data_IF_445834241180
#
_entry.id   IF_445834241180
#
_cell.length_a   1.000
_cell.length_b   1.000
_cell.length_c   1.000
_cell.angle_alpha   90.00
_cell.angle_beta   90.00
_cell.angle_gamma   90.00
#
_symmetry.space_group_name_H-M   'P 1'
#
loop_
_entity.id
_entity.type
_entity.pdbx_description
1 polymer ?
#
# COMPACT_ATOMS: atom_id res chain seq x y z
N UNK A 1 -5.25 -30.36 25.49
CA UNK A 1 -4.94 -29.69 24.52
C UNK A 1 -4.63 -28.56 24.94
N UNK A 2 -3.09 -28.02 25.45
CA UNK A 2 -3.34 -27.00 26.87
C UNK A 2 -3.23 -25.40 25.58
N UNK A 3 -4.16 -24.82 25.65
CA UNK A 3 -4.31 -23.71 25.01
C UNK A 3 -3.18 -22.23 24.94
N UNK A 4 -2.27 -22.49 24.54
CA UNK A 4 -1.16 -21.03 24.57
C UNK A 4 -2.19 -19.62 24.70
N UNK A 5 -1.48 -19.60 25.91
CA UNK A 5 -2.03 -18.04 26.47
C UNK A 5 -1.06 -16.88 25.91
N UNK A 6 -1.96 -15.91 25.26
CA UNK A 6 -1.06 -14.96 24.37
C UNK A 6 -0.65 -13.93 25.41
N UNK A 7 0.45 -13.50 25.56
CA UNK A 7 1.03 -12.35 26.00
C UNK A 7 1.53 -11.15 25.07
N UNK A 8 1.05 -10.02 25.00
CA UNK A 8 1.34 -9.26 23.93
C UNK A 8 2.76 -8.92 23.77
N UNK A 9 3.76 -8.36 23.16
CA UNK A 9 4.89 -7.88 23.70
C UNK A 9 4.90 -6.36 23.92
N UNK A 10 5.49 -5.57 25.29
CA UNK A 10 5.50 -4.81 25.99
C UNK A 10 5.90 -3.27 25.50
N UNK A 11 6.35 -3.25 24.09
CA UNK A 11 6.20 -1.88 23.18
C UNK A 11 4.66 -1.31 22.54
N UNK A 12 4.24 -2.15 22.69
CA UNK A 12 2.62 -2.26 21.97
C UNK A 12 2.01 -1.64 22.83
N UNK A 13 1.81 -1.50 24.21
CA UNK A 13 1.29 -1.63 25.57
C UNK A 13 1.39 -0.01 26.21
N UNK A 14 2.72 0.28 25.87
CA UNK A 14 3.36 1.81 25.65
C UNK A 14 2.98 2.72 25.50
N UNK A 15 2.38 2.80 23.97
CA UNK A 15 1.38 3.17 22.96
C UNK A 15 0.03 3.58 23.28
N UNK A 16 -0.53 3.06 24.05
CA UNK A 16 -1.87 3.21 24.50
C UNK A 16 -2.21 3.61 26.14
N UNK A 17 -1.18 3.88 26.65
CA UNK A 17 -1.44 4.62 27.76
C UNK A 17 -0.91 5.82 27.98
N UNK A 18 -0.23 6.75 26.32
CA UNK A 18 -0.16 7.93 26.71
C UNK A 18 -1.04 8.76 26.46
N UNK A 19 -1.51 9.82 27.02
CA UNK A 19 -2.71 10.84 26.94
C UNK A 19 -2.38 11.93 24.95
N UNK A 20 -1.64 11.17 24.58
CA UNK A 20 -1.57 12.36 23.57
C UNK A 20 -1.99 11.89 22.19
N UNK A 21 -2.82 10.72 22.25
CA UNK A 21 -3.73 10.70 20.76
C UNK A 21 -4.27 11.56 20.32
N UNK A 22 -4.61 12.95 20.41
CA UNK A 22 -5.05 13.75 19.49
C UNK A 22 -4.31 14.40 18.55
N UNK A 23 -2.72 13.93 18.39
CA UNK A 23 -1.68 13.90 17.67
C UNK A 23 -1.78 13.23 16.40
N UNK A 24 -2.46 13.69 15.05
CA UNK A 24 -2.23 14.20 13.64
C UNK A 24 -0.74 13.44 13.06
N UNK A 25 -0.46 12.42 12.91
CA UNK A 25 -0.02 11.73 11.95
C UNK A 25 0.19 12.13 10.39
N UNK A 26 0.64 12.73 9.84
CA UNK A 26 0.20 12.84 8.25
C UNK A 26 1.18 11.77 7.46
N UNK A 27 1.32 11.24 6.39
CA UNK A 27 1.91 10.52 5.75
C UNK A 27 2.83 11.32 4.66
N UNK A 28 4.20 11.21 4.92
CA UNK A 28 5.11 11.83 4.05
C UNK A 28 5.43 11.38 3.23
N UNK A 29 5.44 11.78 1.44
CA UNK A 29 6.53 11.55 0.74
C UNK A 29 7.23 12.59 0.27
N UNK A 30 9.03 12.20 -0.23
CA UNK A 30 9.39 13.07 -1.03
C UNK A 30 8.99 12.89 -2.04
N UNK A 31 8.65 13.49 -3.15
CA UNK A 31 8.11 13.45 -4.73
C UNK A 31 9.79 13.72 -5.31
N UNK A 32 10.53 13.21 -6.66
CA UNK A 32 11.68 12.97 -7.10
C UNK A 32 11.72 13.25 -8.10
N UNK A 33 12.58 13.90 -9.41
CA UNK A 33 12.42 13.77 -10.60
C UNK A 33 12.50 15.24 -10.99
N UNK A 34 12.64 15.37 -12.65
CA UNK A 34 13.22 16.12 -13.44
C UNK A 34 11.74 17.40 -13.37
N UNK A 35 12.04 18.98 -14.02
CA UNK A 35 11.13 19.68 -14.23
C UNK A 35 10.54 18.87 -15.52
N UNK A 36 8.94 18.77 -14.99
CA UNK A 36 8.62 18.14 -16.08
C UNK A 36 7.93 17.06 -16.75
N UNK A 37 8.07 16.14 -15.38
CA UNK A 37 8.08 14.56 -15.63
C UNK A 37 6.80 14.37 -15.08
N UNK A 38 5.54 15.39 -14.38
CA UNK A 38 4.25 14.93 -13.84
C UNK A 38 4.20 15.07 -12.22
N UNK A 39 5.04 14.64 -11.56
CA UNK A 39 4.95 15.20 -10.05
C UNK A 39 4.09 16.52 -9.39
N UNK A 40 3.56 17.19 -10.25
CA UNK A 40 2.72 18.31 -9.80
C UNK A 40 1.24 17.46 -9.95
N UNK A 41 1.10 16.67 -11.15
CA UNK A 41 -0.08 16.01 -11.49
C UNK A 41 -0.58 14.43 -10.77
N UNK A 42 0.74 14.33 -10.44
CA UNK A 42 0.68 12.67 -9.73
C UNK A 42 -0.27 13.33 -8.25
N UNK A 43 0.43 14.18 -7.53
CA UNK A 43 0.49 15.14 -6.42
C UNK A 43 -0.73 15.77 -6.26
N UNK A 44 -1.70 16.46 -7.49
CA UNK A 44 -2.85 16.97 -7.68
C UNK A 44 -3.84 16.14 -7.30
N UNK A 45 -3.74 14.82 -8.35
CA UNK A 45 -4.66 13.33 -8.41
C UNK A 45 -4.89 12.57 -7.23
N UNK A 46 -3.22 12.44 -6.18
CA UNK A 46 -3.64 12.11 -4.80
C UNK A 46 -4.27 12.89 -4.09
N UNK A 47 -4.13 13.93 -4.24
CA UNK A 47 -5.25 15.00 -2.65
C UNK A 47 -6.45 15.28 -3.49
N UNK A 48 -6.59 15.11 -4.66
CA UNK A 48 -8.25 15.68 -5.54
C UNK A 48 -8.24 17.10 -5.40
N UNK A 49 -7.08 18.31 -5.30
CA UNK A 49 -6.91 19.17 -5.32
C UNK A 49 -5.95 19.67 -5.73
N UNK A 50 -5.63 21.08 -6.15
CA UNK A 50 -4.02 21.59 -6.22
C UNK A 50 -3.61 21.51 -4.88
N UNK A 51 -2.26 20.88 -5.07
CA UNK A 51 -1.21 21.51 -3.06
C UNK A 51 -0.60 22.23 -3.16
N UNK A 52 -1.01 23.32 -2.51
CA UNK A 52 -0.12 24.61 -2.20
C UNK A 52 0.99 24.96 -1.29
N UNK A 53 1.59 25.74 -0.68
CA UNK A 53 2.32 25.88 -0.13
C UNK A 53 1.46 25.92 1.15
N UNK A 54 2.46 26.02 2.53
CA UNK A 54 1.11 25.52 3.68
C UNK A 54 0.90 26.93 3.91
N UNK A 55 -0.54 27.56 4.53
CA UNK A 55 -0.96 28.76 4.68
C UNK A 55 0.07 29.71 5.61
N UNK A 56 0.43 30.53 4.77
CA UNK A 56 1.43 31.37 5.79
C UNK A 56 2.79 32.28 5.06
N UNK A 57 3.05 31.62 4.10
CA UNK A 57 4.76 32.03 3.23
C UNK A 57 4.27 32.25 1.71
N UNK A 58 5.32 33.13 1.69
CA UNK A 58 5.38 34.07 0.46
C UNK A 58 6.13 32.53 -0.84
N UNK A 59 5.62 32.97 -2.14
CA UNK A 59 6.18 32.31 -3.14
C UNK A 59 7.51 33.04 -3.41
N UNK A 60 8.83 32.20 -3.06
CA UNK A 60 9.80 32.81 -4.01
C UNK A 60 11.00 31.95 -3.56
N UNK A 61 11.40 31.48 -2.58
CA UNK A 61 12.40 30.58 -2.57
C UNK A 61 11.77 29.30 -1.46
N UNK A 62 11.67 28.58 -2.70
CA UNK A 62 11.08 26.80 -2.47
C UNK A 62 12.45 26.05 -1.83
N UNK A 63 12.50 25.61 -0.78
CA UNK A 63 13.79 24.76 -0.19
C UNK A 63 12.57 23.12 -0.47
N UNK A 64 13.72 21.76 -0.23
CA UNK A 64 13.24 20.87 -0.07
C UNK A 64 12.60 20.56 0.91
N UNK A 65 12.07 21.43 2.20
CA UNK A 65 12.13 21.42 3.77
C UNK A 65 10.87 21.93 3.51
N UNK A 66 10.12 22.29 2.65
CA UNK A 66 8.73 22.83 2.08
C UNK A 66 7.47 22.13 2.42
N UNK A 67 6.51 22.00 3.27
CA UNK A 67 5.43 20.77 3.22
C UNK A 67 4.68 21.64 2.39
N UNK A 68 4.21 20.95 1.60
CA UNK A 68 3.46 20.53 0.62
C UNK A 68 1.82 20.07 0.88
N UNK A 69 0.75 20.88 1.04
CA UNK A 69 -0.13 19.99 1.82
C UNK A 69 -1.64 21.06 1.01
N UNK A 70 -2.50 20.03 0.96
CA UNK A 70 -3.61 20.17 0.20
C UNK A 70 -5.15 20.39 1.80
N UNK A 71 -5.36 21.36 1.22
CA UNK A 71 -6.91 21.27 2.12
C UNK A 71 -7.90 20.20 2.34
N UNK A 72 -8.02 19.58 1.21
CA UNK A 72 -8.74 18.48 1.06
C UNK A 72 -8.16 17.16 1.39
N UNK A 73 -7.10 17.02 1.53
CA UNK A 73 -6.00 15.87 2.22
C UNK A 73 -5.36 16.16 3.18
N UNK A 74 -5.46 17.02 4.52
CA UNK A 74 -4.72 17.02 5.42
C UNK A 74 -4.01 16.25 6.02
N UNK A 75 -4.33 14.99 5.79
CA UNK A 75 -3.19 13.62 6.02
C UNK A 75 -2.09 13.32 5.28
N UNK A 76 -2.01 14.00 4.68
CA UNK A 76 -0.52 14.21 2.70
C UNK A 76 -0.14 14.92 3.38
N UNK A 77 1.28 14.97 2.94
CA UNK A 77 2.25 16.37 2.92
C UNK A 77 3.56 15.60 2.02
N UNK A 78 3.07 16.50 0.69
CA UNK A 78 4.59 15.73 0.06
C UNK A 78 5.61 17.37 0.29
N UNK A 79 7.07 16.62 -0.13
CA UNK A 79 8.02 17.40 -0.26
C UNK A 79 8.41 17.47 -1.84
N UNK A 80 8.93 18.89 -2.63
CA UNK A 80 9.40 18.66 -4.02
C UNK A 80 10.45 18.76 -3.69
N UNK A 81 11.33 17.68 -4.56
CA UNK A 81 12.68 17.99 -5.07
C UNK A 81 13.38 19.44 -5.72
N UNK A 82 12.22 19.28 -7.00
CA UNK A 82 11.79 20.64 -7.48
C UNK A 82 13.18 20.43 -8.74
N UNK A 83 14.11 19.59 -9.39
CA UNK A 83 15.14 19.17 -9.66
C UNK A 83 16.53 19.61 -9.09
N UNK A 84 16.33 19.54 -7.73
CA UNK A 84 17.44 19.54 -6.96
C UNK A 84 18.36 17.91 -7.06
N UNK A 85 18.09 16.72 -7.61
CA UNK A 85 19.06 15.73 -7.88
C UNK A 85 19.32 15.83 -9.08
N UNK A 86 19.55 17.05 -9.87
CA UNK A 86 20.20 16.82 -11.56
C UNK A 86 20.57 18.71 -11.32
N UNK A 87 21.05 19.18 -9.75
CA UNK A 87 21.75 20.45 -9.77
C UNK A 87 22.90 20.31 -9.56
N UNK A 88 23.72 21.56 -8.89
CA UNK A 88 25.02 21.12 -8.87
C UNK A 88 25.13 20.33 -7.78
N UNK A 89 27.08 19.97 -7.76
CA UNK A 89 26.89 19.11 -6.58
C UNK A 89 26.57 19.49 -5.38
N UNK A 90 26.81 20.53 -5.21
CA UNK A 90 25.93 21.11 -3.74
C UNK A 90 24.31 21.05 -3.32
N UNK A 91 23.76 21.34 -4.51
CA UNK A 91 22.24 21.10 -4.44
C UNK A 91 22.20 19.56 -4.42
N UNK A 92 22.89 18.94 -4.73
CA UNK A 92 22.51 17.29 -5.12
C UNK A 92 23.10 16.84 -3.03
N UNK A 93 24.40 17.32 -2.85
CA UNK A 93 24.45 17.13 -1.52
C UNK A 93 23.64 17.59 -0.28
N UNK A 94 22.79 18.50 -0.92
CA UNK A 94 21.76 18.96 -0.04
C UNK A 94 20.67 18.24 0.34
N UNK A 95 20.40 17.96 -1.18
CA UNK A 95 19.10 17.36 -1.62
C UNK A 95 19.67 15.85 -0.80
N UNK A 96 20.83 14.84 -0.35
CA UNK A 96 20.69 13.86 0.04
C UNK A 96 21.03 14.22 1.26
N UNK A 97 21.54 15.23 1.94
CA UNK A 97 20.95 15.32 3.32
C UNK A 97 20.04 15.46 4.20
N UNK A 98 19.11 15.65 3.32
CA UNK A 98 17.93 16.26 3.52
C UNK A 98 16.82 14.44 3.66
N UNK A 99 17.39 13.88 2.35
CA UNK A 99 16.81 12.54 2.79
C UNK A 99 17.17 11.59 4.17
N UNK A 100 18.37 12.02 4.28
CA UNK A 100 19.51 11.17 5.86
C UNK A 100 18.77 11.85 6.78
N UNK A 101 18.58 13.24 6.98
CA UNK A 101 17.92 13.56 8.18
C UNK A 101 16.23 13.50 8.12
N UNK A 102 15.57 13.65 7.35
CA UNK A 102 14.49 13.34 7.61
C UNK A 102 14.02 11.82 7.49
N UNK A 103 14.80 11.06 7.08
CA UNK A 103 14.49 9.50 6.99
C UNK A 103 14.88 9.21 8.19
N UNK A 104 15.76 9.67 9.60
CA UNK A 104 15.88 9.66 10.42
C UNK A 104 14.94 9.61 11.82
N UNK A 105 14.09 10.38 11.64
CA UNK A 105 13.07 11.52 12.14
C UNK A 105 12.36 10.26 12.88
N UNK A 106 11.68 11.01 14.04
CA UNK A 106 10.80 10.32 14.60
C UNK A 106 9.03 9.93 13.44
N UNK A 107 8.48 9.11 13.63
CA UNK A 107 7.30 7.92 12.52
C UNK A 107 6.47 9.83 12.29
N UNK A 108 5.99 10.47 13.25
CA UNK A 108 5.31 12.10 12.90
C UNK A 108 6.09 12.77 11.48
N UNK A 109 7.41 12.91 11.74
CA UNK A 109 8.64 14.01 11.10
C UNK A 109 8.72 13.06 9.81
N UNK A 110 9.11 12.22 9.90
CA UNK A 110 10.06 11.28 8.46
C UNK A 110 9.36 11.24 7.37
N UNK A 111 9.75 11.09 6.52
CA UNK A 111 9.51 10.95 5.14
C UNK A 111 9.13 9.28 5.56
N UNK A 112 8.21 8.67 4.81
CA UNK A 112 7.63 7.30 4.78
C UNK A 112 8.14 6.85 3.28
N UNK A 113 7.95 7.56 2.52
CA UNK A 113 8.26 6.87 0.65
C UNK A 113 9.13 8.00 0.27
N UNK A 114 10.00 7.87 -0.82
CA UNK A 114 10.39 8.44 -1.91
C UNK A 114 9.63 7.80 -3.18
N UNK A 115 8.90 9.14 -3.97
CA UNK A 115 7.94 8.52 -5.09
C UNK A 115 9.28 9.33 -5.95
N UNK A 116 9.87 8.45 -7.23
CA UNK A 116 10.98 8.44 -8.11
C UNK A 116 10.38 8.95 -9.34
N UNK A 117 9.99 10.52 -10.07
CA UNK A 117 9.20 10.18 -11.11
C UNK A 117 10.31 9.73 -11.92
N UNK A 118 10.28 9.31 -13.14
CA UNK A 118 11.00 9.12 -14.41
C UNK A 118 9.76 9.65 -15.65
N UNK A 119 10.23 9.90 -16.41
CA UNK A 119 9.36 9.88 -17.96
C UNK A 119 9.83 8.75 -18.79
N UNK A 120 8.91 8.44 -18.97
CA UNK A 120 8.92 6.90 -20.05
C UNK A 120 9.57 7.31 -21.52
N UNK A 121 10.84 7.24 -22.24
CA UNK A 121 11.20 7.54 -23.24
C UNK A 121 11.90 6.67 -23.60
N UNK A 122 12.23 6.78 -24.70
CA UNK A 122 13.77 5.97 -25.72
C UNK A 122 14.92 5.62 -25.09
N UNK A 123 15.33 6.47 -24.03
CA UNK A 123 16.51 7.06 -23.98
C UNK A 123 16.82 6.10 -22.51
N UNK A 124 18.21 5.70 -22.19
CA UNK A 124 18.50 4.97 -20.90
C UNK A 124 17.76 5.81 -19.61
N UNK A 125 18.09 5.62 -18.72
CA UNK A 125 18.02 6.24 -17.27
C UNK A 125 19.60 7.18 -17.35
N UNK A 126 19.35 8.17 -17.38
CA UNK A 126 20.00 9.27 -16.87
C UNK A 126 20.82 9.42 -15.96
N UNK A 127 22.00 10.38 -15.86
CA UNK A 127 22.96 10.74 -15.06
C UNK A 127 22.66 11.10 -13.74
N UNK A 128 21.37 12.09 -13.52
CA UNK A 128 20.93 12.35 -12.23
C UNK A 128 20.38 10.89 -11.67
N UNK A 129 18.93 9.88 -12.45
CA UNK A 129 19.13 8.97 -12.00
C UNK A 129 20.19 7.81 -11.55
N UNK A 130 21.21 7.58 -12.46
CA UNK A 130 22.32 6.83 -12.01
C UNK A 130 22.97 7.55 -10.54
N UNK A 131 23.37 8.31 -10.66
CA UNK A 131 23.42 8.69 -9.39
C UNK A 131 22.81 8.71 -8.20
N UNK A 132 21.22 9.09 -8.18
CA UNK A 132 20.08 8.64 -6.86
C UNK A 132 20.53 7.28 -6.61
N UNK A 133 20.60 6.63 -7.74
CA UNK A 133 20.38 5.18 -7.50
C UNK A 133 21.98 3.99 -7.34
N UNK A 134 22.62 5.07 -7.30
CA UNK A 134 23.93 4.73 -6.90
C UNK A 134 24.54 4.80 -5.41
N UNK A 135 23.77 5.77 -4.66
CA UNK A 135 23.73 6.51 -3.21
C UNK A 135 22.82 5.68 -2.37
N UNK A 136 23.52 6.14 -1.43
CA UNK A 136 22.59 4.93 -0.06
C UNK A 136 21.54 6.14 0.51
N UNK A 137 20.01 6.00 -0.02
CA UNK A 137 18.89 6.98 0.55
C UNK A 137 18.45 6.26 2.30
N UNK A 138 19.22 5.50 3.07
CA UNK A 138 18.57 4.80 3.96
C UNK A 138 17.17 4.09 4.08
N UNK A 139 17.07 3.45 4.73
CA UNK A 139 15.86 2.87 5.25
C UNK A 139 14.24 3.22 4.57
N UNK A 140 14.34 4.88 3.97
CA UNK A 140 13.36 5.13 3.37
C UNK A 140 13.00 3.88 1.69
N UNK A 141 11.77 4.04 1.89
CA UNK A 141 11.48 3.02 0.35
C UNK A 141 11.27 3.93 -0.53
N UNK A 142 11.86 3.36 -1.89
CA UNK A 142 11.87 4.37 -3.32
C UNK A 142 10.90 3.35 -3.75
N UNK A 143 9.77 4.30 -4.25
CA UNK A 143 9.31 3.62 -5.69
C UNK A 143 9.09 4.54 -7.08
N UNK A 144 9.86 4.14 -8.03
CA UNK A 144 9.81 4.54 -9.36
C UNK A 144 8.43 4.44 -10.01
N UNK A 145 7.98 5.88 -10.67
CA UNK A 145 6.74 6.25 -11.26
C UNK A 145 6.85 6.48 -12.58
N UNK A 146 7.10 5.42 -13.44
CA UNK A 146 7.35 5.80 -14.86
C UNK A 146 6.16 6.24 -15.46
N UNK A 147 5.89 7.81 -15.64
CA UNK A 147 4.64 8.94 -16.47
C UNK A 147 5.51 8.97 -17.66
N UNK A 148 4.16 9.20 -18.66
CA UNK A 148 4.01 9.51 -19.81
C UNK A 148 4.42 8.36 -20.80
N UNK A 149 3.67 7.22 -20.22
CA UNK A 149 3.82 5.85 -20.71
C UNK A 149 3.06 5.63 -21.78
N UNK A 150 2.02 6.73 -22.25
CA UNK A 150 1.46 6.71 -23.38
C UNK A 150 2.28 7.85 -24.59
N UNK A 151 2.67 8.50 -24.20
CA UNK A 151 3.34 9.18 -24.83
C UNK A 151 4.39 8.45 -25.77
N UNK A 152 4.64 7.37 -25.08
CA UNK A 152 5.79 6.45 -25.89
C UNK A 152 5.01 5.29 -26.53
N UNK A 153 3.87 5.03 -26.45
CA UNK A 153 3.20 4.14 -27.10
C UNK A 153 2.89 4.86 -28.14
N UNK A 154 2.58 6.44 -28.13
CA UNK A 154 1.78 6.87 -29.60
C UNK A 154 3.45 7.08 -30.52
N UNK A 155 4.82 7.60 -29.66
CA UNK A 155 6.05 7.49 -30.58
C UNK A 155 6.19 6.24 -30.91
N UNK A 156 5.67 4.68 -30.54
CA UNK A 156 5.87 3.80 -31.14
C UNK A 156 4.81 3.37 -32.56
N UNK A 157 3.74 4.02 -32.34
CA UNK A 157 2.82 3.64 -33.33
C UNK A 157 2.39 4.54 -34.28
N UNK A 158 3.53 5.95 -34.15
CA UNK A 158 3.89 6.57 -35.18
C UNK A 158 5.28 5.77 -35.70
N UNK A 159 5.74 5.75 -35.30
CA UNK A 159 7.05 4.44 -36.41
C UNK A 159 6.45 3.20 -37.46
N UNK A 160 5.44 2.78 -36.41
CA UNK A 160 4.78 1.95 -37.36
C UNK A 160 3.93 2.48 -38.50
N UNK A 161 3.25 3.29 -38.41
CA UNK A 161 2.74 4.01 -39.77
C UNK A 161 3.28 4.65 -40.60
N UNK A 162 4.69 5.13 -40.28
CA UNK A 162 5.70 5.54 -40.85
C UNK A 162 6.26 4.09 -41.58
N UNK A 163 6.56 3.03 -40.98
CA UNK A 163 6.74 1.95 -41.99
C UNK A 163 5.87 1.96 -43.11
N UNK A 164 4.70 1.90 -41.96
CA UNK A 164 3.77 1.08 -43.47
C UNK A 164 3.66 1.73 -44.63
N UNK A 165 3.38 3.53 -44.21
CA UNK A 165 3.59 4.20 -45.54
C UNK A 165 4.55 3.72 -46.45
N UNK A 166 5.56 2.98 -45.94
CA UNK A 166 6.35 2.40 -47.46
C UNK A 166 6.09 0.99 -48.01
N UNK A 167 4.82 0.58 -47.78
CA UNK A 167 4.23 -0.53 -48.39
C UNK A 167 2.92 -0.22 -48.68
N UNK A 168 2.49 -0.30 -50.22
CA UNK A 168 1.43 0.01 -50.30
C UNK A 168 0.35 -1.50 -50.07
N UNK A 169 -0.33 -1.90 -48.81
CA UNK A 169 -1.17 -2.57 -48.94
C UNK A 169 -2.42 -2.63 -48.52
N UNK A 170 -3.48 -3.50 -48.69
CA UNK A 170 -5.36 -3.13 -48.50
C UNK A 170 -5.69 -4.53 -47.39
N UNK A 171 -5.22 -3.58 -46.49
CA UNK A 171 -6.00 -4.72 -45.10
C UNK A 171 -7.23 -3.57 -44.89
N UNK A 172 -8.06 -4.50 -43.72
CA UNK A 172 -8.99 -3.98 -43.14
C UNK A 172 -8.81 -3.02 -41.75
N UNK A 173 -8.67 -1.96 -42.19
CA UNK A 173 -8.71 -0.69 -41.95
C UNK A 173 -8.67 -0.67 -39.77
N UNK A 174 -9.81 -1.83 -39.98
CA UNK A 174 -10.19 -1.67 -38.39
C UNK A 174 -9.67 -2.52 -37.01
N UNK A 175 -9.54 -3.75 -38.04
CA UNK A 175 -8.39 -4.46 -37.59
C UNK A 175 -6.47 -4.14 -37.31
N UNK A 176 -6.88 -3.62 -38.70
CA UNK A 176 -4.88 -3.06 -38.81
C UNK A 176 -4.61 -2.14 -37.57
N UNK A 177 -5.81 -1.55 -37.52
CA UNK A 177 -5.34 -0.26 -36.24
C UNK A 177 -5.18 -0.88 -35.02
N UNK A 178 -6.69 -2.00 -34.78
CA UNK A 178 -5.99 -2.58 -33.39
C UNK A 178 -4.68 -3.81 -33.05
N UNK A 179 -4.59 -4.19 -34.03
CA UNK A 179 -2.86 -5.24 -34.14
C UNK A 179 -1.81 -4.09 -34.25
N UNK A 180 -1.89 -2.56 -34.75
CA UNK A 180 -1.27 -1.82 -34.83
C UNK A 180 -1.05 -1.51 -33.54
N UNK A 181 -1.72 -0.83 -33.05
CA UNK A 181 -2.04 -0.52 -31.16
C UNK A 181 -1.68 -1.61 -30.37
N UNK A 182 -1.74 -2.77 -30.42
CA UNK A 182 -1.14 -3.77 -29.43
C UNK A 182 0.42 -3.90 -29.74
N UNK A 183 0.67 -4.17 -31.20
CA UNK A 183 2.50 -4.03 -31.45
C UNK A 183 2.73 -3.06 -30.73
N UNK A 184 2.33 -1.81 -31.08
CA UNK A 184 2.95 -0.42 -30.11
C UNK A 184 2.98 -0.36 -28.56
N UNK A 185 1.81 -1.05 -27.67
CA UNK A 185 2.44 -1.49 -26.69
C UNK A 185 3.68 -2.40 -26.65
N UNK A 186 3.56 -3.33 -27.09
CA UNK A 186 4.91 -4.40 -27.31
C UNK A 186 5.70 -3.57 -27.23
N UNK A 187 5.84 -3.12 -28.05
CA UNK A 187 7.21 -2.41 -28.36
C UNK A 187 7.52 -1.53 -27.19
N UNK A 188 6.68 -0.58 -26.55
CA UNK A 188 6.78 0.21 -25.79
C UNK A 188 7.22 -0.61 -24.45
N UNK A 189 6.48 -1.30 -24.14
CA UNK A 189 7.14 -2.51 -23.26
C UNK A 189 8.64 -2.51 -23.26
N UNK A 190 9.26 -3.20 -24.37
CA UNK A 190 10.53 -3.99 -24.53
C UNK A 190 11.51 -2.69 -24.00
N UNK A 191 10.73 -1.15 -24.34
CA UNK A 191 11.92 -0.16 -24.30
C UNK A 191 11.99 0.45 -22.83
N UNK A 192 11.24 0.09 -22.25
CA UNK A 192 10.68 0.22 -20.88
C UNK A 192 11.43 -0.57 -20.19
N UNK A 193 11.45 -2.49 -20.34
CA UNK A 193 12.09 -3.07 -20.23
C UNK A 193 13.72 -2.91 -20.24
N UNK A 194 13.83 -2.17 -21.46
CA UNK A 194 15.08 -2.41 -21.59
C UNK A 194 16.35 -1.01 -21.36
N UNK A 195 15.77 0.06 -21.46
CA UNK A 195 15.94 1.13 -21.17
C UNK A 195 15.59 2.03 -19.73
N UNK A 196 15.01 1.29 -18.85
CA UNK A 196 14.19 1.83 -17.54
C UNK A 196 14.02 0.95 -16.54
N UNK A 197 13.38 -0.18 -16.79
CA UNK A 197 13.78 -1.35 -15.70
C UNK A 197 14.48 -2.59 -15.30
N UNK A 198 14.98 -2.73 -16.50
CA UNK A 198 16.52 -3.70 -16.09
C UNK A 198 17.41 -3.03 -15.54
N UNK A 199 18.18 -1.46 -16.25
CA UNK A 199 19.09 -0.38 -15.70
C UNK A 199 18.92 -0.66 -14.11
N UNK A 200 17.99 -0.21 -13.59
CA UNK A 200 17.02 0.47 -12.44
C UNK A 200 17.65 -0.45 -11.66
N UNK A 201 17.20 -2.06 -11.75
CA UNK A 201 17.08 -3.56 -11.33
C UNK A 201 18.31 -3.15 -10.74
N UNK A 202 19.44 -3.03 -11.88
CA UNK A 202 21.07 -3.65 -11.51
C UNK A 202 21.65 -2.44 -10.96
N UNK A 203 20.94 -1.21 -10.71
CA UNK A 203 22.16 -0.34 -9.56
C UNK A 203 21.93 -1.09 -8.71
N UNK A 204 23.09 0.00 -7.86
CA UNK A 204 23.77 -0.86 -6.53
C UNK A 204 22.56 -0.17 -5.11
N UNK A 205 21.30 0.60 -5.36
CA UNK A 205 20.41 0.79 -4.78
C UNK A 205 19.20 0.84 -5.10
N UNK A 206 18.53 -0.34 -5.98
CA UNK A 206 17.78 -0.93 -7.07
C UNK A 206 16.03 -0.07 -6.40
N UNK A 207 14.88 0.21 -6.55
CA UNK A 207 14.10 0.74 -6.21
C UNK A 207 12.77 -0.45 -5.66
N UNK A 208 12.11 -0.80 -4.97
CA UNK A 208 11.58 -0.99 -3.93
C UNK A 208 10.41 -1.89 -4.56
N UNK A 209 9.89 -0.83 -6.17
CA UNK A 209 8.72 -0.90 -7.10
C UNK A 209 9.29 0.26 -8.03
N UNK A 210 8.38 -0.35 -9.01
CA UNK A 210 8.48 0.29 -10.42
C UNK A 210 7.32 0.35 -10.79
N UNK A 211 6.13 1.15 -11.05
CA UNK A 211 5.03 1.60 -11.27
C UNK A 211 4.51 2.26 -12.44
N UNK A 212 3.76 2.14 -13.31
CA UNK A 212 3.57 2.63 -15.09
C UNK A 212 2.54 3.63 -14.72
N UNK A 213 2.36 4.43 -15.18
CA UNK A 213 1.29 5.97 -15.25
C UNK A 213 0.87 6.37 -16.95
N UNK A 214 0.13 5.82 -17.02
CA UNK A 214 -0.76 6.27 -18.49
C UNK A 214 -1.92 7.16 -18.15
N UNK A 215 -1.85 8.28 -19.00
CA UNK A 215 -3.19 8.90 -19.05
C UNK A 215 -3.15 9.87 -17.58
N UNK A 216 -2.19 10.44 -17.10
CA UNK A 216 -2.17 11.13 -15.95
C UNK A 216 -2.83 12.17 -15.92
N UNK A 217 -2.94 12.87 -17.31
CA UNK A 217 -3.66 14.46 -17.59
C UNK A 217 -4.92 14.37 -17.63
N UNK A 218 -5.42 12.64 -18.21
CA UNK A 218 -6.60 12.39 -18.63
C UNK A 218 -8.10 12.65 -17.77
N UNK A 219 -9.13 13.55 -17.72
CA UNK A 219 -9.59 13.61 -16.73
C UNK A 219 -10.86 13.23 -16.61
N UNK A 220 -11.06 12.23 -17.72
CA UNK A 220 -12.02 10.73 -17.83
C UNK A 220 -11.70 9.89 -16.87
N UNK A 221 -9.98 9.45 -16.79
CA UNK A 221 -9.66 8.42 -16.18
C UNK A 221 -9.68 8.88 -14.43
N UNK A 222 -10.70 8.13 -13.22
CA UNK A 222 -10.54 8.51 -12.35
C UNK A 222 -9.72 8.49 -11.26
N UNK A 223 -8.87 9.29 -10.32
CA UNK A 223 -8.17 9.22 -9.93
C UNK A 223 -7.59 8.19 -8.94
N UNK A 224 -8.86 7.33 -8.58
CA UNK A 224 -8.70 6.08 -8.21
C UNK A 224 -7.82 5.05 -8.24
N UNK A 225 -8.28 5.05 -9.79
CA UNK A 225 -8.14 3.82 -10.85
C UNK A 225 -6.34 4.03 -11.26
N UNK A 226 -6.45 5.50 -11.98
CA UNK A 226 -4.71 5.86 -11.98
C UNK A 226 -3.88 5.55 -11.19
N UNK A 227 -3.89 5.89 -9.75
CA UNK A 227 -3.02 5.83 -8.80
C UNK A 227 -3.27 4.37 -8.13
N UNK A 228 -4.25 3.59 -8.52
CA UNK A 228 -4.18 1.89 -8.04
C UNK A 228 -2.61 1.21 -7.83
N UNK A 229 -2.03 1.66 -8.57
CA UNK A 229 -1.27 0.87 -8.86
C UNK A 229 0.35 1.38 -7.87
N UNK A 230 0.74 2.32 -8.06
CA UNK A 230 1.56 3.84 -6.99
C UNK A 230 1.00 3.48 -5.78
N UNK A 231 -0.08 3.40 -5.21
CA UNK A 231 -0.79 3.28 -3.85
C UNK A 231 -0.75 2.28 -3.75
N UNK A 232 -0.84 0.99 -4.19
CA UNK A 232 -0.20 -0.88 -3.98
C UNK A 232 0.83 -0.98 -3.78
N UNK A 233 2.04 0.18 -5.00
CA UNK A 233 3.03 -0.29 -4.36
C UNK A 233 4.24 -0.04 -3.06
N UNK A 234 3.29 1.53 -2.76
CA UNK A 234 3.78 2.36 -1.62
C UNK A 234 3.16 1.34 -0.71
N UNK A 235 2.12 1.15 -0.40
CA UNK A 235 1.81 -0.09 0.62
C UNK A 235 2.98 -1.50 1.26
N UNK A 236 2.58 -1.73 -0.18
CA UNK A 236 3.61 -2.81 0.09
C UNK A 236 5.45 -2.65 0.21
N UNK A 237 5.46 -1.50 -0.30
CA UNK A 237 6.92 -1.03 0.42
C UNK A 237 7.20 -0.71 1.81
N UNK A 238 5.71 0.11 2.40
CA UNK A 238 5.79 0.46 3.83
C UNK A 238 5.61 -0.59 4.74
N UNK A 239 4.90 -1.92 4.16
CA UNK A 239 4.28 -3.11 4.82
C UNK A 239 5.39 -3.85 5.73
N UNK A 240 6.59 -3.39 5.23
CA UNK A 240 7.70 -4.10 6.55
C UNK A 240 8.21 -3.15 7.54
N UNK A 241 7.42 -1.76 7.70
CA UNK A 241 8.02 -1.22 8.33
C UNK A 241 6.20 -0.81 9.70
N UNK A 242 6.89 0.08 10.52
CA UNK A 242 5.90 0.33 11.46
C UNK A 242 4.11 0.54 11.00
N UNK A 243 2.98 -0.13 11.90
CA UNK A 243 1.97 -0.49 11.96
C UNK A 243 0.97 1.18 11.67
N UNK A 244 1.82 1.64 12.85
CA UNK A 244 1.28 3.26 12.44
C UNK A 244 1.21 4.07 11.38
N UNK A 245 2.25 3.30 10.49
CA UNK A 245 2.47 4.22 8.91
C UNK A 245 1.63 4.12 8.31
N UNK A 246 1.52 2.33 8.17
CA UNK A 246 0.26 1.60 7.26
C UNK A 246 -0.80 2.80 7.72
N UNK A 247 -1.70 2.88 8.91
CA UNK A 247 -2.67 3.65 9.32
C UNK A 247 -2.46 5.10 8.79
N UNK A 248 -1.50 5.49 8.99
CA UNK A 248 -1.47 7.21 8.42
C UNK A 248 -1.15 7.20 6.88
N UNK A 249 -0.76 6.12 6.14
CA UNK A 249 -1.31 6.14 4.79
C UNK A 249 -2.29 6.13 4.23
N UNK A 250 -3.16 5.15 4.99
CA UNK A 250 -4.84 4.99 4.59
C UNK A 250 -5.49 5.97 4.80
N UNK A 251 -4.89 6.87 5.64
CA UNK A 251 -5.87 8.03 6.06
C UNK A 251 -5.68 8.71 4.54
N UNK A 252 -4.66 8.95 4.00
CA UNK A 252 -3.82 9.64 3.26
C UNK A 252 -4.21 9.77 1.79
N UNK A 253 -4.57 8.42 1.53
CA UNK A 253 -5.76 8.01 0.78
C UNK A 253 -7.28 8.24 0.92
N UNK A 254 -7.57 8.85 1.63
CA UNK A 254 -9.07 9.39 1.38
C UNK A 254 -9.92 7.97 1.83
N UNK A 255 -9.25 6.86 2.25
CA UNK A 255 -10.20 5.32 2.60
C UNK A 255 -10.56 5.97 4.16
N UNK A 256 -11.97 5.25 4.26
CA UNK A 256 -12.76 5.71 5.31
C UNK A 256 -11.96 4.66 6.63
N UNK A 257 -11.56 5.13 7.39
CA UNK A 257 -10.66 3.84 8.24
C UNK A 257 -11.53 2.88 9.06
N UNK A 258 -12.86 3.26 9.04
CA UNK A 258 -14.32 2.43 9.30
C UNK A 258 -14.59 1.15 7.81
N UNK A 259 -13.89 1.38 6.81
CA UNK A 259 -14.29 0.49 6.14
C UNK A 259 -13.56 -0.88 5.92
N UNK A 260 -13.82 -2.59 5.76
CA UNK A 260 -13.59 -3.10 5.85
C UNK A 260 -12.56 -3.58 4.92
N UNK A 261 -12.55 -3.50 3.74
CA UNK A 261 -11.28 -2.95 2.49
C UNK A 261 -10.11 -2.15 3.17
N UNK A 262 -10.19 -1.38 4.63
CA UNK A 262 -9.03 -0.62 4.66
C UNK A 262 -8.47 -1.57 5.60
N UNK A 263 -9.01 -2.69 6.37
CA UNK A 263 -8.00 -3.24 7.08
C UNK A 263 -7.85 -4.97 6.18
N UNK A 264 -8.68 -5.16 5.42
CA UNK A 264 -8.03 -6.50 3.97
C UNK A 264 -6.60 -6.08 3.74
N UNK A 265 -6.10 -4.73 3.32
CA UNK A 265 -4.97 -4.24 2.88
C UNK A 265 -3.99 -4.20 4.07
N UNK A 266 -4.73 -4.17 5.48
CA UNK A 266 -3.69 -4.08 6.41
C UNK A 266 -3.54 -5.54 7.20
N UNK A 267 -4.35 -6.44 6.91
CA UNK A 267 -4.23 -8.05 7.67
C UNK A 267 -3.14 -9.14 7.34
N UNK A 268 -2.52 -8.68 6.61
CA UNK A 268 -1.58 -9.34 6.81
C UNK A 268 -0.73 -9.19 7.75
N UNK A 269 -0.57 -7.93 8.40
CA UNK A 269 0.32 -7.44 9.60
C UNK A 269 -0.26 -8.37 11.07
N UNK A 270 -1.84 -8.25 10.90
CA UNK A 270 -2.07 -8.94 12.45
C UNK A 270 -2.34 -10.26 12.43
N UNK A 271 -2.09 -11.35 11.20
CA UNK A 271 -1.62 -12.41 10.95
C UNK A 271 -0.63 -12.96 11.21
N UNK A 272 -0.32 -12.62 12.56
CA UNK A 272 1.36 -13.21 12.92
C UNK A 272 1.47 -15.08 13.10
N UNK A 273 2.04 -15.25 12.01
CA UNK A 273 2.85 -16.36 12.08
C UNK A 273 2.82 -17.30 13.31
N UNK A 274 2.64 -18.88 12.97
CA UNK A 274 2.86 -20.06 14.02
C UNK A 274 4.45 -20.05 14.58
N UNK A 275 4.62 -19.91 15.40
CA UNK A 275 6.12 -20.53 15.78
C UNK A 275 6.00 -21.55 15.86
N UNK A 276 6.56 -22.49 14.87
CA UNK A 276 7.56 -23.87 14.96
C UNK A 276 7.99 -23.95 16.23
N UNK A 277 7.54 -24.84 17.21
CA UNK A 277 8.64 -25.33 17.63
C UNK A 277 9.41 -26.59 16.84
N UNK A 278 10.98 -26.05 17.65
CA UNK A 278 11.79 -26.50 17.18
C UNK A 278 12.01 -27.75 17.74
N UNK A 279 11.56 -29.15 17.33
CA UNK A 279 11.49 -30.90 17.07
C UNK A 279 13.42 -30.82 17.41
N UNK A 280 13.31 -30.85 18.44
CA UNK A 280 15.22 -31.01 18.92
C UNK A 280 15.38 -32.45 18.15
N UNK A 281 15.89 -32.35 17.60
CA UNK A 281 16.94 -33.62 17.14
C UNK A 281 18.13 -33.90 18.27
N UNK A 282 17.95 -35.75 18.44
CA UNK A 282 18.70 -35.94 19.23
C UNK A 282 19.30 -36.83 18.02
N UNK A 283 20.67 -36.98 17.57
CA UNK A 283 21.36 -37.55 17.43
C UNK A 283 22.88 -36.94 16.57
N UNK A 284 24.09 -37.27 17.34
CA UNK A 284 25.29 -36.65 16.86
C UNK A 284 25.86 -37.67 15.70
N UNK A 285 26.50 -36.94 15.09
CA UNK A 285 28.17 -37.50 14.59
C UNK A 285 29.11 -35.92 14.37
N UNK A 286 30.37 -35.85 15.14
CA UNK A 286 31.33 -35.21 14.93
C UNK A 286 32.43 -35.60 13.80
N UNK A 287 32.10 -34.52 13.45
CA UNK A 287 33.90 -34.16 12.78
C UNK A 287 34.46 -32.33 11.96
N UNK A 288 35.18 -32.26 12.47
CA UNK A 288 36.22 -31.17 11.56
C UNK A 288 36.02 -29.55 11.23
N UNK A 289 36.12 -28.94 12.24
CA UNK A 289 36.79 -27.65 12.07
C UNK A 289 37.37 -27.04 10.52
N UNK A 290 36.71 -25.38 10.45
CA UNK A 290 37.23 -24.48 9.42
C UNK A 290 36.38 -23.43 9.64
N UNK A 291 37.07 -21.97 9.39
CA UNK A 291 36.17 -20.69 9.78
C UNK A 291 35.75 -19.91 8.89
N UNK A 292 34.55 -19.49 8.89
CA UNK A 292 34.28 -18.33 8.06
C UNK A 292 33.74 -18.41 6.83
N UNK A 293 32.51 -18.70 6.61
CA UNK A 293 31.44 -18.46 5.85
C UNK A 293 30.27 -18.23 6.58
N UNK A 294 29.87 -17.37 6.47
CA UNK A 294 28.06 -16.69 6.77
C UNK A 294 27.23 -17.33 5.55
N UNK A 295 26.94 -17.80 5.63
CA UNK A 295 25.49 -18.91 5.50
C UNK A 295 24.10 -17.92 5.43
N UNK A 296 23.62 -17.68 4.63
CA UNK A 296 22.27 -16.55 4.53
C UNK A 296 21.69 -17.47 5.66
N UNK A 297 21.42 -16.23 7.12
CA UNK A 297 20.46 -16.56 8.25
C UNK A 297 19.24 -17.41 7.57
N UNK A 298 18.55 -18.21 7.74
CA UNK A 298 17.36 -18.57 7.92
C UNK A 298 16.42 -17.26 8.64
N UNK A 299 16.02 -16.67 7.94
CA UNK A 299 14.79 -15.74 8.17
C UNK A 299 13.39 -16.32 8.16
N UNK A 300 12.68 -16.00 9.26
CA UNK A 300 11.20 -17.13 9.58
C UNK A 300 10.62 -16.58 8.69
N UNK A 301 10.85 -15.08 8.16
CA UNK A 301 9.94 -14.34 7.14
C UNK A 301 9.40 -15.02 6.08
N UNK A 302 10.12 -16.51 5.34
CA UNK A 302 9.54 -16.86 4.07
C UNK A 302 8.50 -17.72 4.25
N UNK A 303 7.57 -18.19 5.73
CA UNK A 303 6.91 -18.90 5.53
C UNK A 303 5.22 -18.52 5.65
N UNK A 304 4.88 -17.48 5.44
CA UNK A 304 3.94 -16.84 4.98
C UNK A 304 3.94 -15.79 3.95
N UNK A 305 5.10 -15.50 3.25
CA UNK A 305 5.18 -14.58 1.90
C UNK A 305 4.67 -15.96 0.90
N UNK A 306 5.07 -16.88 1.41
CA UNK A 306 4.41 -18.05 0.56
C UNK A 306 3.14 -18.19 0.02
N UNK A 307 2.20 -18.16 0.71
CA UNK A 307 0.90 -18.64 0.76
C UNK A 307 -0.16 -17.98 -0.07
N UNK A 308 0.05 -16.86 -0.18
CA UNK A 308 -0.88 -15.98 -1.29
C UNK A 308 -0.13 -15.38 -2.30
N UNK A 309 -0.11 -16.34 -3.43
CA UNK A 309 0.10 -15.03 -4.91
C UNK A 309 -0.06 -14.07 -4.40
N UNK A 310 1.25 -13.37 -5.40
CA UNK A 310 1.29 -12.07 -5.45
C UNK A 310 -0.56 -11.44 -5.99
N UNK A 311 -1.05 -10.31 -5.29
CA UNK A 311 -2.30 -9.64 -5.49
C UNK A 311 -3.58 -10.27 -5.05
N UNK A 312 -3.30 -11.24 -4.00
CA UNK A 312 -4.72 -12.05 -3.52
C UNK A 312 -5.32 -10.23 -2.27
N UNK A 313 -4.18 -9.76 -1.61
CA UNK A 313 -4.75 -8.77 -0.96
C UNK A 313 -5.89 -7.73 -1.58
N UNK A 314 -5.97 -7.48 -2.59
CA UNK A 314 -6.36 -6.37 -3.77
C UNK A 314 -7.70 -7.28 -3.68
N UNK A 315 -7.72 -8.54 -4.70
CA UNK A 315 -8.91 -9.68 -4.54
C UNK A 315 -9.93 -9.31 -3.27
N UNK A 316 -9.20 -9.18 -1.99
CA UNK A 316 -9.52 -9.16 -1.09
C UNK A 316 -10.39 -8.01 -0.27
N UNK A 317 -9.65 -7.11 -1.10
CA UNK A 317 -9.98 -5.74 -0.38
C UNK A 317 -10.71 -5.41 -1.47
N UNK A 318 -10.80 -5.21 -2.55
CA UNK A 318 -11.92 -5.13 -3.71
C UNK A 318 -13.38 -5.72 -3.62
N UNK A 319 -13.19 -7.18 -2.97
CA UNK A 319 -14.32 -7.84 -2.58
C UNK A 319 -15.18 -7.61 -1.67
N UNK A 320 -14.28 -7.13 -0.14
CA UNK A 320 -14.78 -6.29 0.38
C UNK A 320 -15.74 -4.75 1.05
N UNK A 321 -14.99 -4.33 -0.22
CA UNK A 321 -15.28 -2.90 -0.94
C UNK A 321 -16.43 -3.01 -1.11
N UNK A 322 -16.97 -4.05 -2.60
CA UNK A 322 -18.24 -4.30 -3.10
C UNK A 322 -19.07 -4.55 -2.08
N UNK A 323 -18.74 -5.57 -1.42
CA UNK A 323 -19.84 -6.61 -0.67
C UNK A 323 -20.00 -6.47 0.45
N UNK A 324 -19.41 -5.73 1.32
CA UNK A 324 -19.67 -5.49 3.15
C UNK A 324 -18.81 -4.26 3.10
N UNK A 325 -18.23 -3.36 2.90
CA UNK A 325 -18.54 -2.68 2.94
C UNK A 325 -19.79 -1.55 3.07
N UNK A 326 -20.24 -1.38 2.22
CA UNK A 326 -21.51 -0.79 2.17
C UNK A 326 -23.02 -1.03 2.35
N UNK A 327 -22.86 -1.83 3.96
CA UNK A 327 -23.56 -2.36 4.66
C UNK A 327 -24.68 -1.27 5.51
N UNK A 328 -25.77 -1.67 5.61
CA UNK A 328 -26.33 0.03 5.95
C UNK A 328 -25.94 -0.03 7.51
N UNK A 329 -25.53 0.78 7.75
CA UNK A 329 -24.56 1.79 9.10
C UNK A 329 -26.28 1.86 9.90
N UNK A 330 -27.50 1.87 9.59
CA UNK A 330 -28.65 2.36 10.60
C UNK A 330 -28.41 1.69 11.56
N UNK A 331 -27.81 0.43 12.01
CA UNK A 331 -27.52 -0.35 13.19
C UNK A 331 -27.22 0.29 14.51
N UNK A 332 -26.09 1.06 13.85
CA UNK A 332 -25.56 1.97 14.78
C UNK A 332 -26.10 3.24 15.38
N UNK A 333 -27.24 3.64 14.39
CA UNK A 333 -27.83 5.23 14.51
C UNK A 333 -28.33 4.78 16.35
N UNK A 334 -28.40 3.81 16.89
CA UNK A 334 -28.94 3.53 18.67
C UNK A 334 -27.91 4.12 19.07
N UNK A 335 -26.35 4.24 18.83
CA UNK A 335 -25.48 4.74 20.02
C UNK A 335 -25.68 6.30 20.45
N UNK A 336 -25.44 6.46 21.38
CA UNK A 336 -25.79 7.90 22.12
C UNK A 336 -24.94 8.79 21.05
N UNK A 337 -23.29 8.86 20.69
CA UNK A 337 -22.65 9.54 19.95
C UNK A 337 -21.92 9.12 18.51
N UNK A 338 -21.26 10.27 18.16
CA UNK A 338 -20.79 10.10 16.43
C UNK A 338 -19.50 9.03 16.92
N UNK A 339 -18.83 9.86 18.07
CA UNK A 339 -17.73 8.55 18.28
C UNK A 339 -17.85 7.68 18.80
N UNK A 340 -19.25 7.44 19.27
CA UNK A 340 -18.95 5.33 19.86
C UNK A 340 -19.63 4.99 18.02
N UNK A 341 -20.57 5.54 17.46
CA UNK A 341 -20.72 5.09 16.20
C UNK A 341 -19.74 5.10 15.39
N UNK A 342 -18.79 5.97 15.24
CA UNK A 342 -17.58 5.76 14.36
C UNK A 342 -16.55 4.77 14.88
N UNK A 343 -17.25 4.38 16.13
CA UNK A 343 -15.92 3.47 16.98
C UNK A 343 -16.56 1.86 16.12
N UNK A 344 -17.59 1.55 16.35
CA UNK A 344 -18.51 0.68 16.30
C UNK A 344 -18.18 -0.08 14.74
N UNK A 345 -18.17 1.05 13.57
CA UNK A 345 -18.02 0.59 11.91
C UNK A 345 -16.66 0.17 12.32
N UNK A 346 -15.84 0.59 13.13
CA UNK A 346 -14.08 0.05 12.82
C UNK A 346 -13.81 -1.12 13.10
N UNK A 347 -14.81 -1.56 14.38
CA UNK A 347 -14.88 -3.36 15.28
C UNK A 347 -15.50 -3.94 14.33
N UNK A 348 -16.41 -3.70 13.48
CA UNK A 348 -17.35 -4.97 12.82
C UNK A 348 -16.34 -4.28 11.67
N UNK A 349 -15.56 -3.42 10.93
CA UNK A 349 -14.92 -4.07 9.86
C UNK A 349 -13.87 -4.97 10.37
N UNK A 350 -13.27 -4.98 11.72
CA UNK A 350 -12.29 -6.00 12.13
C UNK A 350 -12.18 -7.20 11.89
N UNK A 351 -13.81 -7.45 12.77
CA UNK A 351 -14.45 -8.77 13.00
C UNK A 351 -14.71 -9.43 11.58
N UNK A 352 -15.27 -8.55 10.98
CA UNK A 352 -15.32 -9.30 9.23
C UNK A 352 -14.82 -9.98 8.57
N UNK A 353 -13.04 -8.93 8.47
CA UNK A 353 -11.81 -9.30 8.01
C UNK A 353 -11.51 -10.55 8.60
N UNK A 354 -11.62 -10.58 9.78
CA UNK A 354 -11.09 -11.46 10.98
C UNK A 354 -11.27 -13.01 10.38
N UNK A 355 -13.00 -12.91 10.11
CA UNK A 355 -13.50 -13.96 9.74
C UNK A 355 -13.50 -14.75 8.44
N UNK A 356 -13.45 -13.72 7.61
CA UNK A 356 -13.20 -13.88 6.43
C UNK A 356 -11.73 -15.10 6.25
N UNK A 357 -10.78 -14.32 6.55
CA UNK A 357 -9.29 -14.33 6.61
C UNK A 357 -9.06 -16.05 7.52
N UNK A 358 -9.61 -16.25 8.84
CA UNK A 358 -10.02 -17.26 9.32
C UNK A 358 -10.94 -18.71 7.81
N UNK A 359 -11.63 -18.08 7.17
CA UNK A 359 -12.42 -19.20 6.68
C UNK A 359 -11.60 -19.19 5.43
N UNK A 360 -10.60 -18.11 4.63
CA UNK A 360 -10.59 -18.64 3.66
C UNK A 360 -8.66 -19.42 3.86
N UNK A 361 -8.48 -19.08 5.00
CA UNK A 361 -7.52 -19.27 5.55
C UNK A 361 -7.28 -20.85 6.05
N UNK A 362 -8.43 -22.09 5.79
CA UNK A 362 -8.68 -23.33 6.24
C UNK A 362 -8.44 -23.89 4.41
N UNK A 363 -8.59 -23.17 3.33
CA UNK A 363 -8.44 -23.94 2.09
C UNK A 363 -6.58 -23.44 1.40
N UNK A 364 -5.66 -23.71 2.09
CA UNK A 364 -4.63 -22.76 2.02
C UNK A 364 -3.70 -23.32 0.85
N UNK A 365 -4.20 -24.08 0.07
CA UNK A 365 -3.27 -24.83 -1.26
C UNK A 365 -4.01 -24.55 -2.30
N UNK A 366 -5.42 -23.78 -2.39
CA UNK A 366 -6.28 -23.81 -4.08
C UNK A 366 -6.91 -22.54 -4.18
N UNK A 367 -7.17 -21.60 -3.83
CA UNK A 367 -8.05 -20.66 -3.50
C UNK A 367 -7.69 -20.00 -4.89
N UNK A 368 -8.82 -19.69 -5.68
CA UNK A 368 -8.87 -18.91 -6.96
C UNK A 368 -9.69 -17.13 -6.58
N UNK A 369 -9.32 -16.81 -7.33
CA UNK A 369 -9.86 -15.17 -7.05
C UNK A 369 -11.64 -15.07 -7.06
N UNK A 370 -11.96 -15.99 -8.18
CA UNK A 370 -13.15 -16.19 -7.41
C UNK A 370 -13.72 -17.14 -6.23
N UNK A 371 -13.02 -17.59 -6.08
CA UNK A 371 -13.55 -18.25 -4.28
C UNK A 371 -13.49 -17.43 -3.53
N UNK A 372 -12.55 -16.61 -3.19
CA UNK A 372 -12.52 -15.17 -2.73
C UNK A 372 -13.89 -14.12 -2.39
N UNK A 373 -13.73 -14.03 -3.71
CA UNK A 373 -14.76 -12.83 -4.14
C UNK A 373 -15.99 -13.63 -3.33
N UNK A 374 -16.59 -15.02 -4.34
CA UNK A 374 -17.60 -15.89 -3.34
C UNK A 374 -17.71 -16.24 -2.10
N UNK A 375 -16.93 -16.46 -1.35
CA UNK A 375 -16.48 -15.82 0.04
C UNK A 375 -17.10 -14.83 0.90
N UNK A 376 -16.72 -14.08 0.47
CA UNK A 376 -16.54 -12.89 1.11
C UNK A 376 -18.12 -11.88 0.44
N UNK A 377 -18.90 -12.21 -0.84
CA UNK A 377 -19.70 -12.01 -1.52
C UNK A 377 -21.10 -12.86 -0.26
N UNK A 378 -20.64 -14.00 -0.07
CA UNK A 378 -21.62 -15.03 0.77
C UNK A 378 -21.54 -14.15 2.55
N UNK A 379 -20.38 -14.40 2.75
CA UNK A 379 -20.35 -13.47 3.81
C UNK A 379 -21.01 -12.43 4.42
N UNK A 380 -20.82 -11.05 3.20
CA UNK A 380 -21.41 -9.91 3.74
C UNK A 380 -23.39 -10.38 3.55
N UNK A 381 -23.66 -11.15 2.81
CA UNK A 381 -25.44 -11.72 2.88
C UNK A 381 -25.18 -12.79 4.07
N UNK A 382 -24.88 -13.19 4.81
CA UNK A 382 -25.10 -14.27 5.62
C UNK A 382 -25.93 -13.87 7.38
N UNK A 383 -26.38 -14.95 7.93
CA UNK A 383 -27.04 -14.47 8.90
C UNK A 383 -26.13 -13.81 10.10
N UNK A 384 -24.94 -14.81 9.88
CA UNK A 384 -23.93 -14.50 10.51
C UNK A 384 -23.13 -13.21 10.93
N UNK A 385 -23.08 -12.72 9.84
CA UNK A 385 -22.57 -11.31 9.40
C UNK A 385 -23.35 -10.38 10.27
N UNK A 386 -24.96 -10.46 10.08
CA UNK A 386 -25.85 -9.42 10.95
C UNK A 386 -26.09 -9.93 12.43
N UNK A 387 -26.03 -10.97 12.43
CA UNK A 387 -25.53 -11.14 14.34
C UNK A 387 -24.79 -10.69 14.49
N UNK A 388 -23.42 -10.60 14.06
CA UNK A 388 -22.35 -9.80 14.71
C UNK A 388 -22.30 -8.37 14.22
N UNK A 389 -22.93 -7.70 13.66
CA UNK A 389 -23.66 -6.02 13.84
C UNK A 389 -24.45 -6.05 15.17
N UNK A 390 -25.14 -6.70 15.49
CA UNK A 390 -26.19 -6.72 16.51
C UNK A 390 -25.10 -7.08 17.84
N UNK A 391 -24.79 -7.65 17.67
CA UNK A 391 -23.78 -8.23 19.22
C UNK A 391 -22.96 -7.62 19.30
N UNK A 392 -22.12 -6.88 18.26
CA UNK A 392 -21.49 -5.34 18.82
C UNK A 392 -22.41 -4.67 19.26
N UNK A 393 -23.58 -4.11 18.83
CA UNK A 393 -23.98 -3.43 19.73
C UNK A 393 -24.87 -3.23 20.78
N UNK A 394 -24.79 -4.55 21.39
CA UNK A 394 -25.21 -5.20 22.39
C UNK A 394 -24.12 -4.88 23.59
N UNK A 395 -23.09 -5.26 22.75
CA UNK A 395 -21.67 -5.46 23.53
C UNK A 395 -21.42 -3.85 24.00
N UNK A 396 -21.85 -2.65 23.25
CA UNK A 396 -21.59 -1.68 23.39
C UNK A 396 -22.27 -0.76 24.66
N UNK A 397 -21.62 -0.92 25.86
CA UNK A 397 -21.55 -0.39 26.94
C UNK A 397 -21.08 0.69 26.86
N UNK A 398 -21.90 2.12 27.19
CA UNK A 398 -21.18 3.46 26.92
C UNK A 398 -20.40 3.40 27.69
N UNK A 399 -20.44 3.08 29.27
CA UNK A 399 -19.46 3.48 30.18
C UNK A 399 -18.04 2.58 30.19
N UNK A 400 -17.90 1.75 29.21
CA UNK A 400 -16.76 0.45 29.74
C UNK A 400 -16.30 0.71 27.97
N UNK A 401 -16.97 1.14 27.09
CA UNK A 401 -16.22 1.25 25.35
C UNK A 401 -15.61 3.04 25.60
N UNK A 402 -16.05 3.81 26.49
CA UNK A 402 -15.46 4.82 26.87
C UNK A 402 -14.24 4.70 28.10
N UNK A 403 -14.01 3.23 28.47
CA UNK A 403 -12.77 3.42 29.22
C UNK A 403 -11.81 2.83 28.65
N UNK A 404 -12.21 1.59 27.24
CA UNK A 404 -11.55 1.60 26.36
C UNK A 404 -10.50 2.13 25.66
N UNK A 405 -9.17 2.53 26.62
CA UNK A 405 -7.95 3.00 25.64
C UNK A 405 -7.45 2.43 24.31
N UNK A 406 -7.48 1.33 24.08
CA UNK A 406 -6.63 0.87 23.10
C UNK A 406 -7.37 -0.06 22.40
N UNK A 407 -6.89 -0.13 20.98
CA UNK A 407 -7.19 -1.35 19.92
C UNK A 407 -7.43 -2.45 20.16
N UNK A 408 -5.91 -3.13 21.16
CA UNK A 408 -6.53 -4.92 21.65
C UNK A 408 -7.68 -4.83 23.01
N UNK A 409 -7.80 -3.75 23.69
CA UNK A 409 -9.01 -4.32 24.60
C UNK A 409 -10.27 -4.38 23.91
N UNK A 410 -10.67 -3.90 22.83
CA UNK A 410 -11.62 -3.51 21.82
C UNK A 410 -11.28 -5.07 21.13
N UNK A 411 -10.52 -5.27 20.38
CA UNK A 411 -10.43 -6.48 19.78
C UNK A 411 -10.20 -7.64 21.03
N UNK A 412 -10.26 -7.60 22.24
CA UNK A 412 -9.81 -8.71 23.06
C UNK A 412 -11.64 -9.22 23.96
N UNK A 413 -12.29 -7.80 24.06
CA UNK A 413 -13.54 -7.80 24.48
C UNK A 413 -14.60 -8.66 22.92
N UNK A 414 -14.33 -8.42 21.93
CA UNK A 414 -14.46 -8.73 20.57
C UNK A 414 -14.47 -9.93 19.67
N UNK A 415 -13.17 -10.52 20.72
CA UNK A 415 -12.89 -11.98 20.09
C UNK A 415 -14.06 -13.19 20.18
N UNK A 416 -14.68 -12.79 21.22
CA UNK A 416 -15.74 -14.04 21.39
C UNK A 416 -16.74 -13.68 20.98
N UNK A 417 -17.38 -12.56 20.28
CA UNK A 417 -18.14 -12.28 18.73
C UNK A 417 -18.11 -12.93 18.17
N UNK A 418 -16.71 -12.18 17.96
CA UNK A 418 -15.92 -12.89 16.02
C UNK A 418 -15.96 -13.83 16.19
N UNK A 419 -15.68 -14.62 16.89
CA UNK A 419 -15.21 -16.50 16.90
C UNK A 419 -16.51 -16.81 16.95
N UNK A 420 -17.76 -16.87 17.67
CA UNK A 420 -19.26 -17.58 17.63
C UNK A 420 -19.70 -17.27 15.95
N UNK A 421 -19.60 -15.49 15.63
CA UNK A 421 -20.15 -15.21 14.43
C UNK A 421 -19.13 -16.36 12.76
N UNK A 422 -17.97 -16.24 13.12
CA UNK A 422 -17.00 -17.31 12.51
C UNK A 422 -17.48 -18.69 12.54
N UNK A 423 -17.86 -19.05 13.33
CA UNK A 423 -18.35 -20.69 13.64
C UNK A 423 -19.61 -20.89 12.98
N UNK A 424 -20.57 -19.77 13.24
CA UNK A 424 -21.88 -19.72 12.74
C UNK A 424 -22.01 -19.70 10.69
N UNK A 425 -21.10 -19.05 10.43
CA UNK A 425 -20.42 -18.85 8.99
C UNK A 425 -20.09 -19.79 8.72
N UNK A 426 -18.82 -21.03 9.46
CA UNK A 426 -18.56 -21.91 8.96
C UNK A 426 -19.96 -23.04 8.31
N UNK A 427 -20.97 -23.08 9.46
CA UNK A 427 -21.96 -23.76 9.24
C UNK A 427 -23.35 -23.11 8.16
N UNK A 428 -23.45 -22.20 8.49
CA UNK A 428 -23.77 -21.42 6.86
C UNK A 428 -23.11 -21.64 5.38
N UNK A 429 -21.78 -21.67 5.17
CA UNK A 429 -21.26 -22.28 4.17
C UNK A 429 -20.83 -22.76 3.46
N UNK A 430 -20.82 -24.22 4.45
CA UNK A 430 -21.12 -25.76 4.60
C UNK A 430 -22.35 -26.21 3.74
N UNK A 431 -23.06 -25.25 3.80
CA UNK A 431 -24.71 -25.54 3.20
C UNK A 431 -24.96 -24.93 1.78
#
# INVERSE_FOLDING_TARGET
MTCMKFHPVATVSKWLSSPKHNATGRFRVLIVGRAGCGKTTILTRFCGANIADSPGEHRGLHRIDHELVSDKNPSFVAHDSRGAEAGSDEEYTTFMNFIHERGNMEATQRIHAIWYCIQANERPIQASERQFFSTDHGKVPVIVIVTKYDTLIESCLQDIENDRKSFDDVSDPDQSLKDEEAWARTQAHKIFQAHCREPLMRMKYPPNAIVRLEHAEDSAVSSKELLRDLTQATMRCIKDSDTDILMVFARARGSDEADPSFFALLSYHLYQRPKLRSVGTIGSISSGIGPNTRSPINDPTTYMTFWAPENYEIVISDAMAKHVDHRPNEVYRHLPTQHLRGLAVRIQALCDIWIVLQILGHKRDRLSHDEIERCIKAYGNSISARDLQQAIVASCRPDEWVKWRSFWQIYSAMEGVARQARDKFLMEWRV
#
